data_IF_441448320150
#
_entry.id   IF_441448320150
#
_cell.length_a   1.000
_cell.length_b   1.000
_cell.length_c   1.000
_cell.angle_alpha   90.00
_cell.angle_beta   90.00
_cell.angle_gamma   90.00
#
_symmetry.space_group_name_H-M   'P 1'
#
loop_
_entity.id
_entity.type
_entity.pdbx_description
1 polymer ?
#
# COMPACT_ATOMS: atom_id res chain seq x y z
N UNK A 1 23.97 -12.10 26.26
CA UNK A 1 23.41 -13.61 25.75
C UNK A 1 22.98 -13.06 24.02
N UNK A 2 22.74 -11.52 24.23
CA UNK A 2 22.23 -11.00 23.16
C UNK A 2 23.38 -10.49 22.64
N UNK A 3 24.32 -9.82 22.72
CA UNK A 3 25.57 -9.14 22.26
C UNK A 3 26.34 -10.82 22.04
N UNK A 4 26.40 -12.01 22.40
CA UNK A 4 27.25 -13.36 21.98
C UNK A 4 26.51 -13.89 20.62
N UNK A 5 24.97 -13.55 20.13
CA UNK A 5 23.95 -14.37 19.51
C UNK A 5 24.10 -13.18 18.44
N UNK A 6 24.60 -11.85 18.67
CA UNK A 6 24.90 -10.85 17.45
C UNK A 6 25.89 -10.92 16.87
N UNK A 7 26.46 -11.13 17.47
CA UNK A 7 28.34 -11.43 17.40
C UNK A 7 28.25 -12.71 16.63
N UNK A 8 28.36 -13.92 16.63
CA UNK A 8 27.81 -15.21 15.55
C UNK A 8 26.58 -14.89 14.43
N UNK A 9 25.68 -14.11 14.80
CA UNK A 9 25.00 -13.81 13.07
C UNK A 9 25.57 -12.48 12.52
N UNK A 10 26.44 -11.71 13.50
CA UNK A 10 27.11 -10.50 12.31
C UNK A 10 28.52 -11.44 11.66
N UNK A 11 29.16 -12.26 12.35
CA UNK A 11 30.26 -13.54 11.76
C UNK A 11 30.03 -13.91 10.55
N UNK A 12 28.72 -14.31 10.95
CA UNK A 12 28.34 -15.12 9.87
C UNK A 12 27.83 -14.40 8.26
N UNK A 13 27.44 -13.50 8.81
CA UNK A 13 27.47 -12.58 7.29
C UNK A 13 28.29 -12.35 6.60
N UNK A 14 29.39 -11.76 7.78
CA UNK A 14 30.61 -11.40 7.37
C UNK A 14 31.31 -12.16 5.99
N UNK A 15 31.21 -13.36 6.97
CA UNK A 15 32.14 -14.68 6.01
C UNK A 15 31.44 -15.05 4.77
N UNK A 16 30.31 -14.82 5.23
CA UNK A 16 29.08 -15.11 3.80
C UNK A 16 29.45 -14.08 2.47
N UNK A 17 29.60 -12.62 3.07
CA UNK A 17 29.75 -11.73 2.02
C UNK A 17 31.10 -11.96 1.34
N UNK A 18 32.16 -12.23 2.38
CA UNK A 18 33.50 -12.16 1.85
C UNK A 18 33.59 -13.08 0.87
N UNK A 19 32.85 -14.33 1.06
CA UNK A 19 33.21 -15.34 -0.14
C UNK A 19 31.90 -15.14 -1.07
N UNK A 20 31.05 -15.02 -1.26
CA UNK A 20 29.97 -14.17 -2.15
C UNK A 20 30.93 -12.97 -3.36
N UNK A 21 31.45 -12.25 -2.15
CA UNK A 21 32.38 -10.73 -3.41
C UNK A 21 33.03 -11.32 -4.04
N UNK A 22 33.91 -12.53 -3.96
CA UNK A 22 34.65 -13.24 -5.01
C UNK A 22 33.99 -13.40 -6.30
N UNK A 23 32.75 -13.22 -6.10
CA UNK A 23 32.61 -14.08 -7.39
C UNK A 23 31.67 -12.57 -8.02
N UNK A 24 31.43 -11.36 -7.47
CA UNK A 24 30.92 -10.16 -8.06
C UNK A 24 29.29 -10.51 -7.85
N UNK A 25 28.98 -11.01 -6.56
CA UNK A 25 27.67 -11.01 -6.23
C UNK A 25 27.15 -9.77 -5.37
N UNK A 26 26.03 -9.34 -5.29
CA UNK A 26 25.36 -8.66 -4.35
C UNK A 26 24.94 -9.60 -3.33
N UNK A 27 25.08 -9.47 -2.27
CA UNK A 27 24.34 -10.22 -0.60
C UNK A 27 23.33 -9.35 -0.59
N UNK A 28 22.19 -9.55 0.28
CA UNK A 28 21.45 -9.42 1.08
C UNK A 28 20.74 -10.53 1.86
N UNK A 29 20.40 -9.94 3.02
CA UNK A 29 19.84 -10.88 3.89
C UNK A 29 18.29 -10.35 3.96
N UNK A 30 17.30 -11.45 4.39
CA UNK A 30 16.19 -10.95 4.67
C UNK A 30 16.21 -12.19 6.44
N UNK A 31 16.69 -11.58 7.01
CA UNK A 31 17.18 -12.75 8.29
C UNK A 31 15.05 -12.58 9.21
N UNK A 32 15.27 -13.95 9.58
CA UNK A 32 14.01 -14.13 10.28
C UNK A 32 12.56 -13.14 10.15
N UNK A 33 11.85 -13.92 9.99
CA UNK A 33 10.44 -13.58 9.97
C UNK A 33 9.92 -13.13 11.40
N UNK A 34 8.20 -11.81 10.78
CA UNK A 34 7.82 -11.21 11.96
C UNK A 34 8.56 -10.13 12.84
N UNK A 35 10.15 -10.73 13.32
CA UNK A 35 10.31 -10.07 14.02
C UNK A 35 11.57 -8.72 13.50
N UNK A 36 10.83 -7.64 13.33
CA UNK A 36 11.28 -6.70 12.76
C UNK A 36 12.65 -5.64 13.52
N UNK A 37 13.04 -6.02 14.66
CA UNK A 37 14.01 -5.29 15.44
C UNK A 37 15.06 -4.38 15.16
N UNK A 38 15.80 -3.32 15.90
CA UNK A 38 17.05 -2.75 15.94
C UNK A 38 18.07 -3.33 15.59
N UNK A 39 17.91 -4.86 16.37
CA UNK A 39 19.03 -5.73 16.08
C UNK A 39 19.53 -6.23 14.87
N UNK A 40 17.82 -6.65 14.31
CA UNK A 40 17.73 -7.29 13.31
C UNK A 40 18.57 -6.59 11.96
N UNK A 41 17.89 -4.89 12.17
CA UNK A 41 18.79 -3.66 10.87
C UNK A 41 19.99 -4.07 11.01
N UNK A 42 20.61 -3.86 12.46
CA UNK A 42 21.98 -3.79 12.58
C UNK A 42 22.99 -5.00 11.56
N UNK A 43 22.71 -5.95 11.47
CA UNK A 43 22.60 -7.31 10.99
C UNK A 43 22.68 -6.87 9.30
N UNK A 44 21.61 -6.81 9.34
CA UNK A 44 21.24 -6.40 7.41
C UNK A 44 21.95 -5.43 7.30
N UNK A 45 22.48 -4.16 7.99
CA UNK A 45 23.26 -2.93 7.72
C UNK A 45 24.52 -3.35 7.10
N UNK A 46 25.21 -4.71 7.09
CA UNK A 46 26.09 -4.90 6.20
C UNK A 46 26.05 -5.50 5.08
N UNK A 47 25.10 -5.40 4.55
CA UNK A 47 24.91 -6.11 3.27
C UNK A 47 24.76 -5.18 2.09
N UNK A 48 24.31 -5.51 1.35
CA UNK A 48 25.09 -4.40 -0.11
C UNK A 48 23.34 -3.91 -0.75
N UNK A 49 22.43 -4.24 -0.22
CA UNK A 49 21.43 -3.85 -0.08
C UNK A 49 20.03 -4.45 1.44
N UNK A 50 19.07 -4.04 1.77
CA UNK A 50 18.02 -4.80 2.69
C UNK A 50 16.97 -4.64 2.01
N UNK A 51 16.53 -5.87 2.15
CA UNK A 51 15.31 -6.15 1.95
C UNK A 51 14.17 -6.75 2.87
N UNK A 52 13.08 -6.34 3.54
CA UNK A 52 12.29 -6.71 4.36
C UNK A 52 10.87 -7.18 3.73
N UNK A 53 10.47 -8.23 3.83
CA UNK A 53 9.44 -8.57 3.80
C UNK A 53 7.81 -8.14 4.85
N UNK A 54 6.86 -7.51 4.38
CA UNK A 54 5.61 -7.63 5.18
C UNK A 54 4.66 -7.89 4.41
N UNK A 55 3.42 -8.96 4.91
CA UNK A 55 2.56 -9.08 4.63
C UNK A 55 1.14 -8.48 5.49
N UNK A 56 0.30 -7.76 4.86
CA UNK A 56 -1.23 -7.28 5.39
C UNK A 56 -1.75 -7.94 5.05
N UNK A 57 -2.52 -8.17 6.33
CA UNK A 57 -3.76 -9.46 6.90
C UNK A 57 -2.70 -10.97 6.60
N UNK A 58 -2.26 -11.58 7.67
CA UNK A 58 -1.77 -12.95 7.05
C UNK A 58 -2.79 -13.97 7.23
N UNK A 59 -1.84 -15.00 6.48
CA UNK A 59 -2.37 -16.50 6.61
C UNK A 59 -1.87 -16.91 8.08
N UNK A 60 -2.77 -17.72 8.87
CA UNK A 60 -1.76 -18.44 9.68
C UNK A 60 -1.13 -19.97 9.00
N UNK A 61 -1.79 -20.20 7.96
CA UNK A 61 -1.62 -21.45 7.25
C UNK A 61 -0.34 -21.65 6.57
N UNK A 62 0.53 -22.70 6.61
CA UNK A 62 1.77 -23.43 6.17
C UNK A 62 1.94 -23.02 4.70
N UNK A 63 0.89 -22.91 4.00
CA UNK A 63 0.19 -22.44 2.38
C UNK A 63 -0.55 -21.51 2.33
N UNK A 64 0.01 -20.70 0.87
CA UNK A 64 -0.52 -19.56 0.69
C UNK A 64 -1.99 -19.83 -0.42
N UNK A 65 -2.01 -20.83 -0.66
CA UNK A 65 -3.41 -21.44 -1.27
C UNK A 65 -4.26 -21.69 -0.34
N UNK A 66 -5.76 -20.74 -0.15
CA UNK A 66 -6.79 -20.37 -0.16
C UNK A 66 -7.22 -22.17 0.25
N UNK A 67 -7.44 -22.79 1.54
CA UNK A 67 -8.25 -24.01 1.72
C UNK A 67 -9.73 -23.54 2.64
N UNK A 68 -10.47 -24.31 2.93
CA UNK A 68 -11.48 -24.18 3.90
C UNK A 68 -10.79 -24.33 5.07
N UNK A 69 -10.98 -24.03 6.40
CA UNK A 69 -10.54 -23.39 7.35
C UNK A 69 -9.01 -22.60 7.47
N UNK A 70 -8.70 -22.29 6.41
CA UNK A 70 -7.53 -20.80 6.50
C UNK A 70 -8.04 -19.97 6.71
N UNK A 71 -6.93 -19.85 8.15
CA UNK A 71 -7.38 -18.43 8.95
C UNK A 71 -6.39 -17.24 8.30
N UNK A 72 -6.88 -16.26 8.39
CA UNK A 72 -6.56 -14.82 8.49
C UNK A 72 -6.31 -14.25 9.41
N UNK A 73 -5.13 -13.43 9.73
CA UNK A 73 -4.70 -12.68 10.99
C UNK A 73 -4.63 -11.13 10.55
N UNK A 74 -4.49 -10.22 11.14
CA UNK A 74 -4.18 -8.84 10.94
C UNK A 74 -5.82 -8.40 9.66
N UNK A 75 -7.26 -8.52 10.39
CA UNK A 75 -7.91 -8.10 9.84
C UNK A 75 -8.15 -6.93 9.69
N UNK A 76 -7.72 -5.29 9.91
CA UNK A 76 -7.76 -4.89 10.69
C UNK A 76 -7.74 -3.77 9.14
N UNK A 77 -8.54 -2.41 9.26
CA UNK A 77 -7.93 -1.26 8.29
C UNK A 77 -6.30 -0.82 8.72
N UNK A 78 -5.45 -0.53 7.70
CA UNK A 78 -4.26 -0.04 7.76
C UNK A 78 -4.44 1.27 8.39
N UNK A 79 -5.53 1.94 7.67
CA UNK A 79 -6.20 3.69 7.85
C UNK A 79 -5.87 3.85 9.25
N UNK A 80 -6.25 2.72 10.20
CA UNK A 80 -6.69 2.86 11.78
C UNK A 80 -5.27 2.43 12.27
N UNK A 81 -4.36 1.97 12.13
CA UNK A 81 -2.99 1.68 12.37
C UNK A 81 -1.94 2.40 11.81
N UNK A 82 -1.57 2.59 13.24
CA UNK A 82 0.22 3.24 12.96
C UNK A 82 1.29 2.63 13.49
N UNK A 83 0.96 1.25 13.36
CA UNK A 83 2.10 0.10 13.40
C UNK A 83 1.85 -1.08 12.28
N UNK A 84 1.72 -0.18 11.29
CA UNK A 84 1.12 -0.92 9.87
C UNK A 84 2.75 -1.56 9.17
N UNK A 85 2.30 -1.94 7.72
CA UNK A 85 3.94 -2.06 7.58
C UNK A 85 4.62 -1.04 6.65
N UNK A 86 4.08 0.14 6.90
CA UNK A 86 4.62 1.67 6.34
C UNK A 86 5.65 1.69 7.49
N UNK A 87 5.43 2.31 8.60
CA UNK A 87 5.96 2.41 10.10
C UNK A 87 7.37 1.35 9.80
N UNK A 88 6.54 0.08 9.66
CA UNK A 88 7.76 -0.97 10.17
C UNK A 88 8.92 -0.97 8.77
N UNK A 89 8.79 -0.73 7.55
CA UNK A 89 9.66 -0.46 6.33
C UNK A 89 10.62 0.54 6.89
N UNK A 90 9.76 1.75 6.91
CA UNK A 90 10.70 3.12 7.29
C UNK A 90 11.46 2.79 9.26
N UNK A 91 11.60 1.98 9.39
CA UNK A 91 12.01 1.81 10.87
C UNK A 91 13.01 0.82 10.47
N UNK A 92 13.36 0.45 9.98
CA UNK A 92 14.18 -0.88 8.73
C UNK A 92 15.09 -0.60 7.68
N UNK A 93 14.93 0.76 7.38
CA UNK A 93 15.48 1.42 6.09
C UNK A 93 16.96 2.03 6.53
N UNK A 94 17.94 1.29 6.09
CA UNK A 94 19.36 1.87 6.47
C UNK A 94 19.91 2.83 5.77
N UNK A 95 20.40 3.71 6.32
CA UNK A 95 21.44 4.96 5.21
C UNK A 95 22.13 4.36 4.32
N UNK A 96 22.35 5.39 2.85
CA UNK A 96 22.88 4.97 2.32
C UNK A 96 22.87 3.50 1.84
N UNK A 97 21.98 3.18 1.54
CA UNK A 97 21.85 1.51 1.25
C UNK A 97 20.77 1.62 0.03
N UNK A 98 20.64 0.63 -1.05
CA UNK A 98 19.26 0.47 -1.29
C UNK A 98 18.14 -0.43 -0.90
N UNK A 99 16.94 0.26 -0.42
CA UNK A 99 16.12 -0.95 0.41
C UNK A 99 14.86 -1.27 -0.52
N UNK A 100 14.57 -2.65 -0.54
CA UNK A 100 13.27 -3.35 -1.46
C UNK A 100 12.11 -3.47 -0.28
N UNK A 101 11.38 -3.13 -0.62
CA UNK A 101 9.72 -3.10 0.15
C UNK A 101 9.24 -4.06 -0.33
N UNK A 102 9.47 -5.79 0.18
CA UNK A 102 8.59 -6.93 -0.43
C UNK A 102 7.28 -6.39 0.26
N UNK A 103 5.87 -6.27 -0.47
CA UNK A 103 5.23 -6.56 0.42
C UNK A 103 3.90 -6.81 0.00
N UNK A 104 2.46 -7.72 0.77
CA UNK A 104 1.25 -8.72 0.13
C UNK A 104 0.54 -7.76 0.80
N UNK A 105 -0.74 -8.46 0.46
CA UNK A 105 -1.84 -8.08 1.18
C UNK A 105 -3.02 -9.22 0.88
N UNK A 106 -3.38 -9.92 1.91
CA UNK A 106 -4.12 -11.40 1.23
C UNK A 106 -5.88 -11.08 1.49
N UNK A 107 -5.91 -11.67 -0.28
CA UNK A 107 -7.70 -11.94 0.07
C UNK A 107 -7.96 -13.06 0.90
N UNK A 108 -8.88 -12.75 1.91
CA UNK A 108 -10.25 -11.71 1.19
C UNK A 108 -10.03 -10.53 2.57
N UNK A 109 -9.54 -9.85 2.78
CA UNK A 109 -9.13 -8.77 3.58
C UNK A 109 -10.25 -7.45 2.49
N UNK A 110 -11.37 -7.14 3.42
CA UNK A 110 -12.36 -5.96 3.43
C UNK A 110 -11.00 -4.54 2.70
N UNK A 111 -9.78 -4.57 3.68
CA UNK A 111 -8.97 -3.58 3.10
C UNK A 111 -7.68 -3.86 2.47
N UNK A 112 -8.08 -4.94 1.32
CA UNK A 112 -7.15 -5.12 0.47
C UNK A 112 -6.59 -4.20 -0.77
N UNK A 113 -7.65 -3.42 -0.65
CA UNK A 113 -7.20 -2.20 -1.67
C UNK A 113 -6.59 -0.92 -1.15
N UNK A 114 -5.98 -1.01 0.04
CA UNK A 114 -5.35 0.37 0.88
C UNK A 114 -3.76 0.21 0.52
N UNK A 115 -3.53 -0.75 0.33
CA UNK A 115 -2.02 -0.99 0.08
C UNK A 115 -1.44 -0.79 -1.17
N UNK A 116 -2.19 -1.02 -2.19
CA UNK A 116 -2.27 -0.22 -3.65
C UNK A 116 -1.99 1.16 -3.86
N UNK A 117 -2.23 1.86 -2.89
CA UNK A 117 -2.57 3.29 -3.43
C UNK A 117 -1.85 4.19 -2.04
N UNK A 118 -0.91 3.15 -0.99
CA UNK A 118 -0.46 3.80 0.01
C UNK A 118 1.14 3.40 -0.29
N UNK A 119 1.46 2.49 -0.34
CA UNK A 119 2.78 1.65 -1.01
C UNK A 119 3.68 2.67 -1.78
N UNK A 120 2.90 3.06 -3.12
CA UNK A 120 3.54 2.98 -4.33
C UNK A 120 3.98 4.89 -3.70
N UNK A 121 3.12 5.51 -2.94
CA UNK A 121 3.54 6.89 -2.35
C UNK A 121 4.69 7.02 -1.31
N UNK A 122 4.32 6.04 -0.23
CA UNK A 122 5.75 5.81 0.70
C UNK A 122 6.95 5.26 -0.28
N UNK A 123 6.92 4.89 -0.97
CA UNK A 123 8.11 4.27 -1.84
C UNK A 123 8.73 5.24 -2.62
N UNK A 124 7.80 6.07 -3.41
CA UNK A 124 8.48 7.09 -3.90
C UNK A 124 8.92 7.68 -3.22
N UNK A 125 8.35 8.50 -2.30
CA UNK A 125 8.80 9.44 -1.13
C UNK A 125 10.43 9.30 -0.28
N UNK A 126 10.25 7.87 -0.32
CA UNK A 126 11.31 7.08 0.61
C UNK A 126 12.77 6.57 -0.19
N UNK A 127 12.26 6.75 -1.71
CA UNK A 127 13.24 5.90 -2.23
C UNK A 127 13.46 4.62 -2.02
N UNK A 128 12.80 3.93 -1.92
CA UNK A 128 12.33 2.16 -2.19
C UNK A 128 11.62 2.19 -3.59
N UNK A 129 12.78 0.65 -3.65
CA UNK A 129 12.18 -0.39 -4.52
C UNK A 129 11.11 -1.36 -4.19
N UNK A 130 10.07 -1.01 -4.35
CA UNK A 130 8.80 -1.49 -3.54
C UNK A 130 8.16 -2.47 -4.14
N UNK A 131 8.53 -3.88 -4.41
CA UNK A 131 7.56 -5.38 -5.02
C UNK A 131 6.59 -5.53 -4.48
N UNK A 132 5.55 -5.64 -5.14
CA UNK A 132 3.85 -6.00 -4.55
C UNK A 132 4.57 -7.58 -4.80
N UNK A 133 4.08 -8.83 -4.15
CA UNK A 133 4.57 -10.03 -3.67
C UNK A 133 3.39 -10.71 -4.47
N UNK A 134 3.25 -11.82 -4.98
CA UNK A 134 2.15 -12.37 -5.88
C UNK A 134 2.93 -13.89 -5.60
N UNK A 135 1.70 -15.13 -5.27
CA UNK A 135 2.30 -16.57 -5.50
C UNK A 135 1.69 -16.45 -7.21
N UNK A 136 1.90 -17.26 -7.60
CA UNK A 136 1.08 -18.45 -8.84
C UNK A 136 1.23 -20.07 -8.22
N UNK A 137 0.19 -20.43 -7.30
CA UNK A 137 0.61 -21.83 -6.33
C UNK A 137 0.74 -23.04 -7.69
N UNK A 138 0.66 -22.78 -8.65
CA UNK A 138 0.90 -24.24 -9.82
C UNK A 138 0.80 -23.57 -11.30
N UNK A 139 -0.37 -22.58 -11.53
CA UNK A 139 0.46 -21.60 -13.06
C UNK A 139 -0.57 -20.96 -13.10
N UNK A 140 -0.24 -19.86 -13.72
CA UNK A 140 -1.05 -18.17 -14.03
C UNK A 140 -2.58 -19.01 -14.60
N UNK A 141 -2.94 -19.75 -14.50
CA UNK A 141 -4.04 -20.11 -15.89
C UNK A 141 -5.69 -20.30 -15.37
N UNK A 142 -5.67 -20.32 -13.73
CA UNK A 142 -6.53 -19.89 -12.98
C UNK A 142 -7.01 -18.19 -12.92
N UNK A 143 -7.86 -17.66 -14.31
CA UNK A 143 -7.98 -16.50 -14.17
C UNK A 143 -8.49 -15.98 -13.90
N UNK A 144 -10.34 -16.77 -13.46
CA UNK A 144 -11.41 -16.82 -12.88
C UNK A 144 -11.88 -16.97 -11.57
N UNK A 145 -10.24 -17.31 -11.04
CA UNK A 145 -10.44 -17.73 -9.02
C UNK A 145 -9.59 -17.23 -8.68
N UNK A 146 -9.97 -15.96 -7.53
CA UNK A 146 -8.62 -15.98 -6.46
C UNK A 146 -8.46 -17.36 -5.53
N UNK A 147 -7.45 -18.08 -5.85
CA UNK A 147 -6.90 -19.44 -5.25
C UNK A 147 -5.63 -19.21 -4.16
N UNK A 148 -5.03 -18.38 -4.03
CA UNK A 148 -4.27 -17.61 -3.26
C UNK A 148 -4.09 -16.26 -2.57
N UNK A 149 -3.45 -16.29 -1.48
CA UNK A 149 -4.10 -15.03 -0.56
C UNK A 149 -3.75 -14.01 -1.31
N UNK A 150 -2.12 -13.90 -1.50
CA UNK A 150 -1.60 -12.70 -2.47
C UNK A 150 -1.41 -12.36 -4.26
N UNK A 151 -2.03 -13.44 -4.68
CA UNK A 151 -2.32 -13.15 -6.06
C UNK A 151 -3.01 -11.79 -6.22
N UNK A 152 -2.44 -11.42 -7.50
CA UNK A 152 -2.51 -10.20 -8.23
C UNK A 152 -2.88 -10.35 -9.79
N UNK A 153 -2.26 -11.33 -10.41
CA UNK A 153 -2.84 -11.72 -11.75
C UNK A 153 -4.80 -11.70 -11.90
N UNK A 154 -4.97 -11.95 -11.23
CA UNK A 154 -6.15 -12.60 -11.05
C UNK A 154 -7.15 -11.93 -10.12
N UNK A 155 -6.72 -10.65 -9.28
CA UNK A 155 -7.66 -10.41 -8.08
C UNK A 155 -8.00 -8.52 -8.89
N UNK A 156 -9.32 -8.49 -9.33
CA UNK A 156 -9.51 -7.45 -10.18
C UNK A 156 -9.42 -5.97 -9.38
N UNK A 157 -9.74 -6.32 -7.98
CA UNK A 157 -9.22 -5.05 -6.56
C UNK A 157 -7.96 -4.69 -7.04
N UNK A 158 -7.26 -5.29 -7.07
CA UNK A 158 -5.66 -5.10 -7.06
C UNK A 158 -5.19 -4.29 -8.43
N UNK A 159 -5.88 -5.41 -10.16
CA UNK A 159 -5.27 -5.12 -11.34
C UNK A 159 -5.99 -3.92 -11.45
N UNK A 160 -7.10 -3.36 -10.84
CA UNK A 160 -7.94 -1.53 -11.26
C UNK A 160 -6.83 -1.36 -10.85
N UNK A 161 -6.15 -1.10 -9.73
CA UNK A 161 -5.44 -0.09 -8.88
C UNK A 161 -3.75 -0.38 -9.71
N UNK A 162 -3.57 -0.99 -10.50
CA UNK A 162 -2.24 -0.82 -10.80
C UNK A 162 -1.74 0.13 -11.50
N UNK A 163 -2.33 1.04 -12.79
CA UNK A 163 -2.13 1.98 -13.24
C UNK A 163 -2.36 3.48 -12.72
N UNK A 164 -3.15 3.33 -11.10
CA UNK A 164 -2.77 4.12 -10.27
C UNK A 164 -2.04 3.72 -9.24
N UNK A 165 -1.69 2.83 -8.93
CA UNK A 165 0.26 3.06 -8.04
C UNK A 165 1.26 3.53 -9.02
N UNK A 166 0.91 3.17 -10.30
CA UNK A 166 2.24 3.76 -11.55
C UNK A 166 1.94 5.37 -10.95
N UNK A 167 0.44 5.86 -11.02
CA UNK A 167 0.59 7.24 -11.57
C UNK A 167 1.00 7.96 -9.70
N UNK A 168 1.01 7.49 -8.89
CA UNK A 168 1.34 7.92 -7.46
C UNK A 168 2.48 7.74 -7.07
N UNK A 169 3.39 6.71 -7.53
CA UNK A 169 4.68 6.64 -7.58
C UNK A 169 5.41 7.61 -8.52
N UNK A 170 5.35 7.91 -9.81
CA UNK A 170 5.44 8.54 -10.63
C UNK A 170 5.42 10.12 -10.05
N UNK A 171 4.16 10.52 -9.91
CA UNK A 171 3.61 11.46 -9.53
C UNK A 171 3.85 11.85 -7.90
N UNK A 172 4.87 11.07 -7.48
CA UNK A 172 5.24 11.29 -5.95
C UNK A 172 6.96 12.40 -6.25
N UNK A 173 7.30 13.28 -5.13
CA UNK A 173 8.53 13.38 -5.74
C UNK A 173 9.64 12.36 -4.30
N UNK A 174 10.75 12.16 -3.98
CA UNK A 174 11.35 12.01 -3.60
C UNK A 174 11.60 12.45 -2.14
N UNK A 175 11.01 12.49 -0.98
CA UNK A 175 11.58 13.64 0.13
C UNK A 175 13.53 13.91 0.74
N UNK A 176 13.84 14.96 1.44
CA UNK A 176 14.75 14.69 1.69
C UNK A 176 15.08 13.99 2.90
N UNK A 177 15.92 12.87 2.62
CA UNK A 177 16.08 11.46 4.10
C UNK A 177 16.83 12.18 5.16
N UNK A 178 15.90 12.41 6.38
CA UNK A 178 16.85 12.55 8.19
C UNK A 178 17.08 11.38 8.68
N UNK A 179 17.92 11.57 9.16
CA UNK A 179 18.71 10.05 9.35
C UNK A 179 18.47 10.12 11.11
N UNK A 180 18.63 8.99 11.39
CA UNK A 180 18.18 8.24 12.81
C UNK A 180 19.24 7.41 13.18
N UNK A 181 20.05 8.26 13.85
CA UNK A 181 21.07 7.56 14.51
C UNK A 181 21.20 6.59 15.84
N UNK A 182 21.57 5.33 15.86
CA UNK A 182 21.46 4.28 16.73
C UNK A 182 22.84 4.49 16.99
N UNK A 183 23.22 3.95 18.18
CA UNK A 183 24.45 3.60 19.06
C UNK A 183 24.56 2.27 18.84
N UNK A 184 25.83 1.54 17.98
CA UNK A 184 26.19 0.29 17.94
C UNK A 184 26.03 -0.97 19.50
N UNK A 185 26.84 -0.43 20.23
CA UNK A 185 26.52 -0.45 21.82
C UNK A 185 25.43 -1.12 22.19
N UNK A 186 24.14 0.12 21.85
CA UNK A 186 23.03 0.28 22.43
C UNK A 186 22.28 -1.35 21.66
N UNK A 187 22.71 -1.48 20.51
CA UNK A 187 22.34 -2.39 19.86
C UNK A 187 22.33 -3.89 20.14
N UNK A 188 23.83 -4.03 20.54
CA UNK A 188 24.20 -5.13 21.00
C UNK A 188 24.20 -5.82 22.40
N UNK A 189 23.61 -4.89 23.49
CA UNK A 189 23.15 -4.76 24.76
C UNK A 189 21.50 -5.06 24.69
N UNK A 190 20.92 -4.62 23.33
CA UNK A 190 19.66 -4.52 23.35
C UNK A 190 19.06 -3.31 23.70
N UNK A 191 19.31 -2.58 23.88
CA UNK A 191 18.83 -1.45 24.73
C UNK A 191 18.71 -0.17 23.06
N UNK A 192 18.65 -0.48 22.17
CA UNK A 192 18.72 0.50 21.08
C UNK A 192 17.16 1.00 21.31
N UNK A 193 16.97 1.82 20.97
CA UNK A 193 15.95 2.56 20.64
C UNK A 193 15.87 3.43 19.33
N UNK A 194 14.56 3.81 18.56
CA UNK A 194 14.73 4.78 17.79
C UNK A 194 14.05 6.27 18.18
N UNK A 195 14.73 7.36 17.70
CA UNK A 195 14.18 8.57 18.19
C UNK A 195 12.59 9.35 18.04
N UNK A 196 12.09 8.45 17.11
CA UNK A 196 10.74 8.89 16.66
C UNK A 196 9.68 8.50 16.99
N UNK A 197 8.64 9.22 17.67
CA UNK A 197 7.12 8.93 17.28
C UNK A 197 6.96 8.41 16.26
N UNK A 198 5.45 7.26 16.70
CA UNK A 198 5.83 6.34 15.39
C UNK A 198 4.78 7.56 13.96
N UNK A 199 4.15 8.43 14.52
CA UNK A 199 3.80 9.77 13.05
C UNK A 199 4.73 10.12 12.53
N UNK A 200 6.01 10.82 12.71
CA UNK A 200 7.37 11.12 12.08
C UNK A 200 7.35 10.56 10.61
N UNK A 201 7.44 8.96 10.85
CA UNK A 201 7.50 7.77 10.05
C UNK A 201 6.45 7.82 8.82
N UNK A 202 5.67 8.41 9.32
CA UNK A 202 4.56 8.81 7.71
C UNK A 202 4.94 10.40 6.95
N UNK A 203 5.51 11.57 8.31
CA UNK A 203 5.50 12.66 7.17
C UNK A 203 7.07 12.63 6.46
N UNK A 204 8.09 12.31 6.92
CA UNK A 204 9.18 11.91 6.56
C UNK A 204 9.77 10.93 5.78
N UNK A 205 11.03 11.28 4.94
CA UNK A 205 11.87 10.04 4.76
C UNK A 205 13.03 9.79 5.91
N UNK A 206 13.10 8.84 6.30
CA UNK A 206 13.78 8.47 7.30
C UNK A 206 14.66 7.22 7.09
N UNK A 207 15.97 7.28 7.47
CA UNK A 207 17.12 6.04 7.39
C UNK A 207 17.97 6.07 8.77
N UNK A 208 17.92 4.58 9.21
CA UNK A 208 18.87 4.58 10.20
C UNK A 208 20.11 4.69 9.56
N UNK A 209 20.46 4.99 10.54
CA UNK A 209 22.55 4.81 10.71
C UNK A 209 23.10 4.62 11.84
N UNK A 210 24.15 3.66 11.93
CA UNK A 210 24.91 3.33 12.85
C UNK A 210 25.95 4.05 13.56
N UNK A 211 26.27 4.46 14.57
CA UNK A 211 27.44 5.00 15.03
C UNK A 211 27.48 4.29 16.63
N UNK A 212 29.35 4.95 16.57
CA UNK A 212 29.92 4.30 18.00
C UNK A 212 29.23 5.25 19.22
N UNK A 213 29.03 6.23 18.91
CA UNK A 213 28.31 6.86 19.98
C UNK A 213 27.34 7.81 19.77
N UNK A 214 25.68 7.76 20.34
CA UNK A 214 24.58 9.14 20.14
C UNK A 214 24.05 9.39 21.17
N UNK A 215 24.08 10.26 21.40
CA UNK A 215 22.54 10.92 22.51
C UNK A 215 21.06 11.02 22.14
N UNK A 216 20.61 9.66 22.94
CA UNK A 216 18.74 9.46 22.80
C UNK A 216 18.19 10.73 22.78
N UNK A 217 17.63 11.02 22.47
CA UNK A 217 16.56 11.84 22.53
C UNK A 217 14.83 10.96 22.28
N UNK A 218 14.08 10.94 23.46
CA UNK A 218 12.84 10.38 23.73
C UNK A 218 11.68 11.62 22.70
N UNK A 219 11.27 11.66 21.52
CA UNK A 219 9.90 12.48 21.10
C UNK A 219 8.64 11.71 21.11
N UNK A 220 8.24 11.19 22.11
CA UNK A 220 7.05 10.45 22.58
C UNK A 220 5.90 11.89 21.78
N UNK A 221 5.16 11.48 20.25
CA UNK A 221 4.17 12.04 19.57
C UNK A 221 3.23 10.95 18.93
N UNK A 222 2.37 11.37 19.10
CA UNK A 222 1.40 10.58 19.01
C UNK A 222 -0.09 10.95 18.16
N UNK A 223 0.31 11.49 17.16
CA UNK A 223 -0.63 12.85 16.35
C UNK A 223 -1.92 11.81 16.06
N UNK A 224 -3.27 11.56 15.84
CA UNK A 224 -3.76 10.70 15.17
C UNK A 224 -4.10 11.49 13.99
N UNK A 225 -3.88 12.89 13.36
CA UNK A 225 -3.65 13.61 12.05
C UNK A 225 -2.67 13.01 11.74
N UNK A 226 -2.05 13.01 10.43
CA UNK A 226 -0.65 13.08 9.77
C UNK A 226 -1.28 13.96 8.47
N UNK A 227 -0.65 15.25 8.45
CA UNK A 227 -0.56 16.11 7.22
C UNK A 227 0.47 16.93 6.81
N UNK A 228 1.16 16.31 5.26
CA UNK A 228 1.92 16.70 4.42
C UNK A 228 1.07 17.41 3.18
N UNK A 229 1.70 17.94 2.61
CA UNK A 229 1.78 17.91 0.69
C UNK A 229 1.04 16.73 0.28
N UNK A 230 1.37 15.74 0.63
CA UNK A 230 1.05 14.56 -0.30
C UNK A 230 0.30 13.96 0.39
N UNK A 231 -0.48 13.95 2.04
CA UNK A 231 -0.80 12.78 2.57
C UNK A 231 -1.58 13.78 3.14
N UNK A 232 -3.43 13.45 3.61
CA UNK A 232 -3.59 13.94 4.66
C UNK A 232 -4.16 12.46 5.52
N UNK A 233 -4.05 11.61 6.33
CA UNK A 233 -4.54 10.50 7.41
C UNK A 233 -4.81 11.01 8.48
N UNK A 234 -6.46 10.53 8.44
CA UNK A 234 -6.98 10.56 9.98
C UNK A 234 -6.92 9.24 10.13
N UNK A 235 -6.01 8.43 11.35
CA UNK A 235 -6.43 7.54 11.58
C UNK A 235 -6.93 6.87 12.76
N UNK A 236 -8.11 8.11 13.15
CA UNK A 236 -9.38 7.62 14.34
C UNK A 236 -10.27 7.65 13.35
N UNK A 237 -10.42 8.35 11.98
CA UNK A 237 -11.61 8.22 11.23
C UNK A 237 -11.15 7.26 10.24
N UNK A 238 -9.88 6.76 10.21
CA UNK A 238 -9.91 5.20 9.50
C UNK A 238 -10.03 5.73 8.30
N UNK A 239 -9.37 6.90 7.32
CA UNK A 239 -9.36 7.11 6.13
C UNK A 239 -8.13 7.95 6.01
N UNK A 240 -7.52 8.01 4.76
CA UNK A 240 -6.79 8.85 3.96
C UNK A 240 -6.38 9.40 2.58
N UNK A 241 -6.07 10.51 2.18
CA UNK A 241 -6.39 11.20 1.24
C UNK A 241 -4.41 11.20 0.33
N UNK A 242 -3.90 11.24 -0.59
CA UNK A 242 -3.24 10.64 -1.39
C UNK A 242 -3.53 12.17 -2.47
N UNK A 243 -2.37 12.92 -2.33
CA UNK A 243 -2.38 13.79 -3.30
C UNK A 243 -0.95 14.20 -4.17
N UNK A 244 -1.02 14.02 -5.25
CA UNK A 244 0.24 13.60 -6.10
C UNK A 244 0.26 14.89 -7.21
N UNK A 245 1.29 14.94 -7.59
CA UNK A 245 1.33 15.47 -9.59
C UNK A 245 0.48 14.93 -10.39
N UNK A 246 0.24 13.45 -10.56
CA UNK A 246 -0.54 13.05 -11.31
C UNK A 246 -1.30 11.93 -10.86
N UNK A 247 -2.04 11.85 -9.35
CA UNK A 247 -3.25 10.95 -9.39
C UNK A 247 -3.85 12.00 -7.74
N UNK A 248 -5.15 12.00 -7.59
CA UNK A 248 -5.37 11.86 -6.27
C UNK A 248 -5.83 10.99 -5.79
N UNK A 249 -6.27 10.28 -4.58
CA UNK A 249 -6.74 9.32 -4.09
C UNK A 249 -6.94 9.57 -2.78
N UNK A 250 -8.38 8.60 -2.51
CA UNK A 250 -8.97 8.37 -1.19
C UNK A 250 -9.26 7.02 -0.79
N UNK A 251 -8.45 6.38 0.40
CA UNK A 251 -8.88 5.27 1.00
C UNK A 251 -9.09 4.95 2.39
N UNK A 252 -10.43 4.70 2.83
CA UNK A 252 -11.06 3.92 4.02
C UNK A 252 -12.06 3.85 4.40
N UNK A 253 -12.98 4.16 5.27
CA UNK A 253 -14.45 4.32 5.69
C UNK A 253 -14.90 5.80 5.44
N UNK A 254 -15.73 5.42 4.89
CA UNK A 254 -16.29 7.14 4.58
C UNK A 254 -17.54 7.49 5.31
N UNK A 255 -17.73 8.16 6.49
CA UNK A 255 -19.07 8.50 6.72
C UNK A 255 -19.46 9.43 5.89
N UNK A 256 -19.20 10.36 5.64
CA UNK A 256 -19.63 11.83 4.77
C UNK A 256 -18.61 11.94 3.61
N UNK A 257 -19.75 12.71 2.87
CA UNK A 257 -18.81 12.91 1.43
C UNK A 257 -17.47 13.29 1.38
N UNK A 258 -15.86 12.84 0.91
CA UNK A 258 -14.99 13.12 1.16
C UNK A 258 -14.31 14.04 -0.24
N UNK A 259 -13.56 14.65 -0.01
CA UNK A 259 -13.51 16.06 -0.47
C UNK A 259 -11.99 16.26 -1.20
N UNK A 260 -11.58 15.97 -2.15
CA UNK A 260 -9.74 16.02 -2.86
C UNK A 260 -10.17 17.36 -3.91
N UNK A 261 -8.99 18.12 -3.94
CA UNK A 261 -8.94 19.26 -4.60
C UNK A 261 -9.37 19.20 -5.93
N UNK A 262 -9.49 17.99 -7.00
CA UNK A 262 -9.90 17.75 -8.09
C UNK A 262 -11.26 17.08 -7.94
N UNK A 263 -12.01 16.47 -7.20
CA UNK A 263 -12.48 15.50 -6.85
C UNK A 263 -13.28 15.96 -5.58
N UNK A 264 -14.64 14.89 -5.81
CA UNK A 264 -15.38 15.28 -4.45
C UNK A 264 -15.85 13.32 -4.71
N UNK A 265 -16.38 12.55 -3.47
CA UNK A 265 -16.79 11.33 -3.69
C UNK A 265 -18.15 11.58 -2.60
N UNK A 266 -19.24 10.84 -3.22
CA UNK A 266 -20.14 10.13 -1.83
C UNK A 266 -20.93 9.20 -2.25
N UNK A 267 -20.36 8.28 -1.42
CA UNK A 267 -20.70 6.59 -1.53
C UNK A 267 -21.46 6.55 -0.27
N UNK A 268 -22.34 5.36 -0.90
CA UNK A 268 -23.11 4.45 0.51
C UNK A 268 -22.31 2.96 0.97
N UNK A 269 -20.95 3.04 0.13
CA UNK A 269 -20.41 1.89 0.90
C UNK A 269 -19.52 1.84 1.93
N UNK A 270 -19.75 1.20 2.58
CA UNK A 270 -18.40 0.73 4.36
C UNK A 270 -17.41 1.34 3.65
N UNK A 271 -16.48 1.02 3.03
CA UNK A 271 -15.44 1.15 2.40
C UNK A 271 -15.15 1.50 1.14
N UNK A 272 -13.94 2.09 1.05
CA UNK A 272 -13.81 2.34 -0.60
C UNK A 272 -12.27 2.58 -1.18
N UNK A 273 -11.72 2.33 -1.92
CA UNK A 273 -10.44 2.83 -2.36
C UNK A 273 -10.90 3.86 -3.77
N UNK A 274 -10.75 4.91 -3.89
CA UNK A 274 -11.14 5.52 -4.93
C UNK A 274 -10.42 6.73 -5.54
N UNK A 275 -9.36 6.92 -6.59
CA UNK A 275 -8.49 7.40 -7.21
C UNK A 275 -8.81 8.07 -8.47
N UNK A 276 -8.49 9.40 -8.71
CA UNK A 276 -8.39 10.68 -9.93
C UNK A 276 -6.89 10.29 -10.61
N UNK A 277 -6.71 10.07 -11.91
CA UNK A 277 -5.45 9.88 -12.41
C UNK A 277 -5.09 10.55 -13.69
N UNK A 278 -4.15 11.32 -13.58
CA UNK A 278 -3.85 12.13 -15.04
C UNK A 278 -3.26 11.49 -16.29
N UNK A 279 -3.90 11.19 -17.31
CA UNK A 279 -3.77 10.17 -18.24
C UNK A 279 -2.62 11.60 -19.32
N UNK A 280 -2.84 12.43 -18.99
CA UNK A 280 -2.05 13.25 -20.01
C UNK A 280 -0.52 14.00 -19.84
N UNK A 281 -0.24 14.73 -20.12
CA UNK A 281 1.26 15.31 -19.95
C UNK A 281 1.11 16.34 -18.64
N UNK A 282 -0.24 16.39 -18.00
CA UNK A 282 -0.54 17.82 -17.21
C UNK A 282 -0.69 17.17 -15.92
N UNK A 283 -0.55 17.84 -14.68
CA UNK A 283 -1.22 17.37 -13.55
C UNK A 283 -2.41 17.17 -12.96
N UNK A 284 -2.78 16.62 -12.23
CA UNK A 284 -3.95 15.93 -12.21
C UNK A 284 -4.80 17.32 -11.56
N UNK A 285 -4.75 18.69 -11.39
CA UNK A 285 -5.20 19.59 -11.19
C UNK A 285 -5.93 20.09 -12.16
N UNK A 286 -5.14 20.11 -13.61
CA UNK A 286 -5.18 21.21 -14.91
C UNK A 286 -5.44 19.95 -15.49
N UNK A 287 -5.73 18.85 -15.80
CA UNK A 287 -5.83 17.61 -17.10
C UNK A 287 -7.18 17.68 -17.90
N UNK A 288 -7.06 17.65 -18.77
CA UNK A 288 -7.85 16.89 -19.80
C UNK A 288 -8.60 15.65 -20.14
N UNK A 289 -7.11 14.95 -19.41
CA UNK A 289 -8.40 13.02 -19.98
C UNK A 289 -7.82 12.90 -18.25
N UNK A 290 -8.62 12.16 -17.63
CA UNK A 290 -8.74 11.41 -16.77
C UNK A 290 -8.89 9.82 -16.68
N UNK A 291 -8.52 9.37 -15.83
CA UNK A 291 -8.91 7.92 -15.49
C UNK A 291 -9.34 8.00 -13.86
N UNK A 292 -10.79 7.76 -13.66
CA UNK A 292 -11.43 7.48 -12.24
C UNK A 292 -11.58 6.15 -12.07
N UNK A 293 -10.57 5.79 -11.27
CA UNK A 293 -10.87 3.97 -10.77
C UNK A 293 -11.67 4.23 -9.17
N UNK A 294 -12.48 3.38 -8.58
CA UNK A 294 -13.15 3.13 -7.46
C UNK A 294 -13.41 1.69 -7.22
N UNK A 295 -13.25 0.97 -6.32
CA UNK A 295 -12.87 -0.19 -5.65
C UNK A 295 -13.45 -0.40 -4.79
N UNK A 296 -14.44 -1.53 -4.03
CA UNK A 296 -14.39 -1.87 -2.89
C UNK A 296 -13.93 -3.54 -2.66
N UNK A 297 -14.41 -4.19 -1.92
CA UNK A 297 -13.91 -5.85 -1.97
C UNK A 297 -14.18 -6.86 -3.05
N UNK A 298 -13.16 -7.58 -3.70
CA UNK A 298 -13.25 -8.61 -4.17
C UNK A 298 -13.77 -10.36 -3.82
N UNK A 299 -14.10 -11.29 -4.18
CA UNK A 299 -14.37 -12.62 -3.79
C UNK A 299 -14.64 -13.33 -4.44
N UNK A 300 -14.52 -14.90 -4.46
CA UNK A 300 -15.31 -15.87 -5.22
C UNK A 300 -16.59 -15.91 -5.35
N UNK A 301 -17.00 -16.65 -5.73
CA UNK A 301 -18.78 -16.72 -5.84
C UNK A 301 -18.67 -17.85 -4.90
N UNK A 302 -19.61 -17.40 -4.04
CA UNK A 302 -20.23 -18.88 -3.02
C UNK A 302 -19.23 -18.95 -1.96
N UNK A 303 -18.03 -17.65 -1.89
CA UNK A 303 -17.04 -17.68 -0.55
C UNK A 303 -17.64 -17.06 0.47
N UNK A 304 -17.83 -18.03 1.89
CA UNK A 304 -17.65 -17.58 3.10
C UNK A 304 -17.00 -18.00 3.82
N UNK A 305 -16.58 -16.14 4.63
CA UNK A 305 -15.80 -16.24 5.94
C UNK A 305 -16.14 -16.09 7.02
N UNK A 306 -16.15 -16.64 8.03
CA UNK A 306 -16.50 -16.36 9.62
C UNK A 306 -15.55 -15.56 10.24
N UNK A 307 -16.24 -14.37 10.48
CA UNK A 307 -15.00 -13.45 11.13
C UNK A 307 -14.98 -13.60 12.53
N UNK A 308 -15.55 -14.18 12.95
CA UNK A 308 -15.73 -14.50 14.40
C UNK A 308 -14.34 -15.34 14.42
N UNK A 309 -14.04 -16.00 14.08
CA UNK A 309 -13.24 -17.55 13.78
C UNK A 309 -12.40 -16.41 13.05
N UNK A 310 -11.98 -15.69 12.25
CA UNK A 310 -10.98 -14.86 11.04
C UNK A 310 -10.84 -16.46 9.79
N UNK A 311 -11.83 -17.03 9.44
CA UNK A 311 -11.45 -18.49 9.04
C UNK A 311 -12.62 -18.38 7.65
N UNK A 312 -12.05 -18.86 6.47
CA UNK A 312 -12.97 -19.70 5.60
C UNK A 312 -13.58 -20.60 6.04
N UNK A 313 -15.45 -21.00 5.50
CA UNK A 313 -15.69 -21.45 5.81
C UNK A 313 -15.84 -21.94 4.30
N UNK A 314 -16.34 -21.47 3.32
CA UNK A 314 -16.20 -21.61 2.11
C UNK A 314 -15.17 -21.00 1.22
N UNK A 315 -14.05 -21.25 0.38
CA UNK A 315 -13.14 -20.49 -0.70
C UNK A 315 -14.59 -20.02 -1.99
N UNK A 316 -15.25 -20.44 -2.31
CA UNK A 316 -16.15 -20.48 -3.30
C UNK A 316 -15.21 -21.30 -4.67
N UNK A 317 -16.08 -21.05 -5.47
CA UNK A 317 -16.17 -21.53 -7.07
C UNK A 317 -15.60 -20.68 -7.72
N UNK A 318 -15.43 -21.13 -9.41
CA UNK A 318 -14.78 -19.66 -10.38
C UNK A 318 -16.12 -18.57 -10.40
N UNK A 319 -15.78 -17.67 -11.08
CA UNK A 319 -16.42 -16.36 -11.71
C UNK A 319 -15.69 -15.67 -10.14
N UNK A 320 -15.01 -14.22 -9.94
CA UNK A 320 -14.65 -13.62 -9.21
C UNK A 320 -15.97 -12.30 -9.18
N UNK A 321 -16.18 -12.10 -7.71
CA UNK A 321 -17.38 -10.69 -8.14
C UNK A 321 -16.74 -9.50 -7.16
N UNK A 322 -16.76 -8.76 -7.81
CA UNK A 322 -16.21 -7.11 -7.44
C UNK A 322 -17.44 -6.84 -6.89
N UNK A 323 -16.97 -5.86 -5.87
CA UNK A 323 -18.09 -4.95 -5.03
C UNK A 323 -18.44 -3.82 -6.04
N UNK A 324 -19.75 -3.66 -6.47
CA UNK A 324 -19.99 -2.24 -6.89
C UNK A 324 -20.05 -1.22 -5.79
N UNK A 325 -18.96 -0.22 -6.57
CA UNK A 325 -19.03 1.39 -5.40
C UNK A 325 -20.46 1.63 -6.30
N UNK A 326 -21.38 2.19 -5.43
CA UNK A 326 -22.22 2.95 -5.86
C UNK A 326 -22.34 4.22 -4.90
N UNK A 327 -22.54 5.58 -5.90
CA UNK A 327 -22.23 6.58 -5.60
C UNK A 327 -22.66 8.08 -6.16
N UNK A 328 -22.63 9.28 -6.19
CA UNK A 328 -22.07 10.43 -7.23
C UNK A 328 -20.27 10.65 -6.89
N UNK A 329 -19.74 10.79 -7.87
CA UNK A 329 -18.69 11.61 -8.36
C UNK A 329 -18.48 13.07 -8.61
N UNK A 330 -18.28 13.99 -8.28
CA UNK A 330 -18.06 15.35 -8.45
C UNK A 330 -16.88 15.74 -9.30
N UNK A 331 -16.64 16.00 -10.61
CA UNK A 331 -14.95 16.58 -11.28
C UNK A 331 -14.93 18.00 -10.80
N UNK A 332 -14.19 18.55 -10.10
CA UNK A 332 -14.14 20.25 -9.48
C UNK A 332 -13.67 20.54 -11.05
N UNK A 333 -14.31 20.50 -12.33
CA UNK A 333 -13.80 21.29 -13.61
C UNK A 333 -14.65 21.73 -14.39
N UNK A 334 -14.91 22.93 -14.67
CA UNK A 334 -15.81 23.05 -15.68
C UNK A 334 -15.41 23.02 -17.11
N UNK A 335 -16.64 22.85 -18.18
CA UNK A 335 -16.51 22.71 -19.60
C UNK A 335 -17.14 21.87 -19.88
N UNK A 336 -17.00 21.01 -21.14
CA UNK A 336 -18.06 20.05 -21.47
C UNK A 336 -17.53 18.69 -21.59
N UNK A 337 -17.93 17.71 -20.12
CA UNK A 337 -17.44 16.37 -19.87
C UNK A 337 -18.08 15.56 -20.46
N UNK A 338 -17.58 14.16 -20.75
CA UNK A 338 -17.91 12.81 -21.44
C UNK A 338 -17.29 11.99 -20.63
N UNK A 339 -17.73 10.95 -20.10
CA UNK A 339 -17.51 9.97 -18.85
C UNK A 339 -17.69 8.73 -19.21
N UNK A 340 -16.89 7.68 -19.87
CA UNK A 340 -17.08 6.42 -20.52
C UNK A 340 -16.81 5.34 -19.11
N UNK A 341 -17.57 4.54 -18.80
CA UNK A 341 -17.62 2.91 -17.98
C UNK A 341 -16.78 2.33 -19.09
N UNK A 342 -15.15 1.78 -18.25
CA UNK A 342 -14.28 0.88 -18.90
C UNK A 342 -14.12 -0.62 -18.50
N UNK A 343 -13.96 -1.59 -19.43
CA UNK A 343 -14.11 -2.84 -18.90
C UNK A 343 -12.56 -3.23 -18.58
N UNK A 344 -11.99 -4.50 -17.95
CA UNK A 344 -11.16 -5.03 -17.79
C UNK A 344 -9.66 -4.93 -18.16
N UNK A 345 -10.34 -5.08 -19.78
CA UNK A 345 -9.01 -4.35 -21.14
C UNK A 345 -9.08 -2.74 -20.98
N UNK A 346 -9.76 -1.61 -20.26
CA UNK A 346 -9.26 -0.47 -20.92
C UNK A 346 -10.76 0.00 -22.22
N UNK A 347 -11.27 -0.88 -22.27
CA UNK A 347 -12.16 -0.21 -23.15
C UNK A 347 -13.62 -0.09 -23.04
N UNK A 348 -14.12 1.32 -23.40
CA UNK A 348 -15.86 2.36 -23.38
C UNK A 348 -16.35 0.99 -23.49
N UNK A 349 -17.11 0.33 -23.06
CA UNK A 349 -18.66 -0.35 -22.64
C UNK A 349 -19.87 0.74 -22.78
N UNK A 350 -20.27 2.30 -22.11
CA UNK A 350 -21.11 2.59 -21.80
C UNK A 350 -20.76 4.02 -21.92
N UNK A 351 -21.40 5.12 -22.52
CA UNK A 351 -21.35 6.36 -21.90
C UNK A 351 -22.42 6.63 -20.63
N UNK A 352 -21.59 7.36 -19.86
CA UNK A 352 -22.19 7.68 -18.53
C UNK A 352 -22.70 9.39 -18.34
N UNK A 353 -24.08 9.52 -18.31
CA UNK A 353 -24.77 11.10 -18.32
C UNK A 353 -24.00 11.71 -17.09
N UNK A 354 -23.94 13.13 -17.76
CA UNK A 354 -22.86 13.90 -16.77
C UNK A 354 -24.01 14.97 -16.56
N UNK A 355 -24.08 15.54 -15.14
CA UNK A 355 -24.87 16.65 -15.20
C UNK A 355 -24.10 17.70 -14.73
N UNK A 356 -24.33 18.77 -14.22
CA UNK A 356 -23.52 20.10 -13.32
C UNK A 356 -24.30 20.51 -12.08
N UNK A 357 -23.18 20.94 -11.56
CA UNK A 357 -23.37 21.51 -9.82
C UNK A 357 -23.47 23.08 -10.58
N UNK A 358 -24.03 23.60 -9.13
CA UNK A 358 -24.44 25.01 -8.90
C UNK A 358 -23.09 25.71 -9.10
N UNK A 359 -21.88 25.16 -9.52
CA UNK A 359 -20.66 25.76 -9.76
C UNK A 359 -20.22 25.67 -11.27
N UNK A 360 -21.16 24.81 -11.50
CA UNK A 360 -20.39 23.91 -13.59
C UNK A 360 -19.56 22.89 -13.74
N UNK A 361 -19.54 22.24 -11.94
CA UNK A 361 -18.55 21.40 -12.28
C UNK A 361 -19.23 19.96 -12.46
N UNK A 362 -18.92 19.02 -13.54
CA UNK A 362 -19.74 17.34 -13.50
C UNK A 362 -19.60 16.71 -12.64
N UNK A 363 -20.89 15.86 -12.61
CA UNK A 363 -21.74 14.87 -11.71
C UNK A 363 -21.86 13.96 -12.54
N UNK A 364 -21.45 13.02 -11.87
CA UNK A 364 -22.10 11.53 -12.51
C UNK A 364 -22.35 10.63 -11.79
N UNK A 365 -22.85 9.57 -11.31
CA UNK A 365 -23.57 8.51 -10.84
C UNK A 365 -22.54 7.12 -10.86
N UNK A 366 -22.05 6.67 -10.10
CA UNK A 366 -21.80 5.08 -10.14
C UNK A 366 -22.57 4.60 -9.83
N UNK A 367 -22.63 2.97 -10.95
CA UNK A 367 -23.84 1.92 -10.35
C UNK A 367 -24.02 0.54 -10.31
N UNK A 368 -24.33 -0.18 -10.11
CA UNK A 368 -23.97 -1.43 -10.28
C UNK A 368 -23.77 -1.78 -11.64
N UNK A 369 -25.07 -0.87 -12.71
CA UNK A 369 -25.92 -1.54 -13.69
C UNK A 369 -24.23 -0.84 -14.50
N UNK A 370 -23.46 -0.27 -14.49
CA UNK A 370 -22.25 0.13 -15.05
C UNK A 370 -21.56 -1.10 -15.46
N UNK A 371 -21.41 -1.88 -14.92
CA UNK A 371 -20.26 -3.26 -14.97
C UNK A 371 -18.99 -2.88 -15.26
N UNK A 372 -18.19 -1.79 -14.34
CA UNK A 372 -17.26 -1.38 -14.18
C UNK A 372 -16.63 -0.72 -12.76
N UNK A 373 -15.33 -0.89 -12.72
CA UNK A 373 -14.68 0.01 -11.32
C UNK A 373 -13.73 0.98 -12.28
N UNK A 374 -13.91 1.40 -13.46
CA UNK A 374 -12.70 2.23 -14.11
C UNK A 374 -13.74 3.14 -15.41
N UNK A 375 -13.51 4.49 -15.08
CA UNK A 375 -14.01 5.30 -15.93
C UNK A 375 -13.39 6.15 -16.78
N UNK A 376 -13.34 6.08 -18.26
CA UNK A 376 -12.01 7.54 -18.38
C UNK A 376 -13.34 8.72 -18.45
N UNK A 377 -12.55 10.12 -18.57
CA UNK A 377 -13.43 11.58 -18.00
C UNK A 377 -12.55 12.21 -19.37
N UNK A 378 -13.14 12.97 -20.07
CA UNK A 378 -12.50 13.70 -21.01
C UNK A 378 -13.30 15.05 -20.90
N UNK A 379 -12.91 16.46 -20.84
CA UNK A 379 -12.60 17.24 -20.54
C UNK A 379 -12.35 18.41 -21.38
N UNK A 380 -13.09 18.62 -22.34
CA UNK A 380 -13.30 19.60 -23.87
C UNK A 380 -13.26 21.30 -23.39
#
# INVERSE_FOLDING_TARGET
MAEFYNGIISNYYTDMKDELARYKKLVSINSNGSESTIADTYVNSETDFVTRKYNDAGNLNISEKMTENSILVDFNPMTESKTNFIADFTRNAVANKPYCAVWGTAAYNLYQAQPSVLMPLFAAKNNWSAIQHTYANISYDSVDKIDDFYSVYNNPTKLALAPVAAAIFYGTNENNTTLQKVAKDDVMKNNAQIEQGVDKVFMNSTRIAFSDSFAYSQNKSMRNIIKTDNIYWDFKNGFVDIRTSKAEAVTGILEEPEELPTFKINTINSYITAALVSVDENNVTSANHYIFTAVGTSQNSGSLVNLARQRFTAVGENGILCEPIMGTVTIKRTGNMQVYALNSSGERIKQISVSKDRFGYGIFTLSQSDGASTYEIVIG
#
